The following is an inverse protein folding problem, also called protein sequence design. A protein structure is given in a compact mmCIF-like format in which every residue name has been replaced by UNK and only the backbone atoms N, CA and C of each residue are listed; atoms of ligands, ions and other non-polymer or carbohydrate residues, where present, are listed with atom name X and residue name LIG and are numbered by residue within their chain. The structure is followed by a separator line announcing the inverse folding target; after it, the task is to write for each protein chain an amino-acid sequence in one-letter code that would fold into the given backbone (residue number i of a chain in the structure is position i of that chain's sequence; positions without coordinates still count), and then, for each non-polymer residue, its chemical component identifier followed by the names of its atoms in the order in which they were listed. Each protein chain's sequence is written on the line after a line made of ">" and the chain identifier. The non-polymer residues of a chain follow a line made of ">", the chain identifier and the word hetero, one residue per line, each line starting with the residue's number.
data_IF_323995623351
#
_entry.id   IF_323995623351
#
_cell.length_a   1.000
_cell.length_b   1.000
_cell.length_c   1.000
_cell.angle_alpha   90.00
_cell.angle_beta   90.00
_cell.angle_gamma   90.00
#
_symmetry.space_group_name_H-M   'P 1'
#
loop_
_entity.id
_entity.type
_entity.pdbx_description
1 polymer ?
#
# COMPACT_ATOMS: atom_id res chain seq x y z
N UNK A 1 -0.12 21.73 -27.03
CA UNK A 1 -0.57 21.33 -26.09
C UNK A 1 0.08 21.43 -24.97
N UNK A 2 0.05 21.77 -23.71
CA UNK A 2 0.44 21.75 -22.22
C UNK A 2 0.46 20.66 -21.86
N UNK A 3 1.88 20.03 -21.22
CA UNK A 3 2.05 18.72 -20.27
C UNK A 3 1.75 19.24 -19.16
N UNK A 4 1.38 18.42 -18.13
CA UNK A 4 1.35 18.99 -16.84
C UNK A 4 2.33 17.06 -16.10
N UNK A 5 3.77 17.03 -15.27
CA UNK A 5 4.07 16.14 -15.13
C UNK A 5 3.04 16.48 -13.51
N UNK A 6 2.56 15.08 -13.41
CA UNK A 6 1.98 14.49 -11.36
C UNK A 6 2.45 13.58 -11.34
N UNK A 7 1.50 12.98 -10.14
CA UNK A 7 2.25 11.90 -9.43
C UNK A 7 1.36 11.00 -9.06
N UNK A 8 1.14 9.58 -9.15
CA UNK A 8 -0.27 8.58 -9.13
C UNK A 8 -1.14 9.11 -8.03
N UNK A 9 -0.96 9.47 -7.24
CA UNK A 9 -1.65 9.97 -6.30
C UNK A 9 -3.10 11.57 -6.69
N UNK A 10 -1.98 12.34 -7.57
CA UNK A 10 -3.05 13.53 -7.79
C UNK A 10 -3.93 12.68 -9.51
N UNK A 11 -3.35 11.50 -9.89
CA UNK A 11 -4.17 10.92 -10.86
C UNK A 11 -5.22 9.98 -10.34
N UNK A 12 -5.27 9.65 -8.83
CA UNK A 12 -6.37 8.81 -8.48
C UNK A 12 -7.38 9.71 -7.91
N UNK A 13 -7.35 10.80 -7.77
CA UNK A 13 -7.68 11.89 -7.49
C UNK A 13 -8.36 12.66 -8.63
N UNK A 14 -7.72 12.52 -9.66
CA UNK A 14 -8.85 12.83 -10.65
C UNK A 14 -10.19 11.89 -11.23
N UNK A 15 -10.05 10.74 -10.60
CA UNK A 15 -11.19 9.87 -10.40
C UNK A 15 -12.20 9.98 -9.60
N UNK A 16 -12.09 11.16 -9.03
CA UNK A 16 -13.11 11.98 -8.04
C UNK A 16 -13.67 12.95 -9.08
N UNK A 17 -15.24 12.82 -8.81
CA UNK A 17 -15.95 14.53 -9.35
C UNK A 17 -15.57 15.62 -8.42
N UNK A 18 -15.07 17.05 -9.25
CA UNK A 18 -14.22 17.99 -8.39
C UNK A 18 -15.34 18.62 -7.59
N UNK A 19 -16.53 18.22 -7.12
CA UNK A 19 -17.06 18.91 -6.03
C UNK A 19 -17.11 18.34 -4.70
N UNK A 20 -16.21 17.02 -4.68
CA UNK A 20 -15.96 16.23 -3.74
C UNK A 20 -14.70 16.51 -3.35
N UNK A 21 -14.47 15.96 -1.81
CA UNK A 21 -13.12 15.94 -1.12
C UNK A 21 -12.92 14.48 -1.24
N UNK A 22 -11.28 14.03 -1.18
CA UNK A 22 -11.30 12.58 -1.53
C UNK A 22 -10.19 12.35 -0.74
N UNK A 23 -10.33 11.09 -0.54
CA UNK A 23 -8.62 10.37 0.87
C UNK A 23 -7.89 9.29 -1.20
N UNK A 24 -6.99 9.49 -1.03
CA UNK A 24 -6.45 8.73 -1.95
C UNK A 24 -5.14 8.32 -1.72
N UNK A 25 -5.27 6.34 -1.77
CA UNK A 25 -3.87 5.69 -0.77
C UNK A 25 -3.12 5.13 -1.72
N UNK A 26 -2.28 5.22 -2.04
CA UNK A 26 -1.17 4.13 -2.61
C UNK A 26 -0.24 3.29 -1.72
N UNK A 27 -0.31 1.61 -2.31
CA UNK A 27 0.20 0.63 -1.43
C UNK A 27 0.72 0.19 -2.67
N UNK A 28 1.80 0.50 -2.87
CA UNK A 28 2.98 -0.36 -3.45
C UNK A 28 4.41 -0.78 -3.23
N UNK A 29 5.36 -0.39 -3.61
CA UNK A 29 6.73 -0.46 -3.15
C UNK A 29 6.88 -0.02 -1.69
N UNK A 30 5.89 1.70 -1.92
CA UNK A 30 5.87 2.24 -0.11
C UNK A 30 4.62 2.15 -0.24
N UNK A 31 4.19 3.27 0.67
CA UNK A 31 2.65 3.70 0.56
C UNK A 31 2.79 5.32 1.34
N UNK A 32 1.59 5.67 0.80
CA UNK A 32 1.42 7.20 1.09
C UNK A 32 -0.52 7.62 0.81
N UNK A 33 -0.94 8.24 2.01
CA UNK A 33 -2.19 8.88 2.10
C UNK A 33 -2.48 10.14 1.89
N UNK A 34 -2.97 10.60 0.63
CA UNK A 34 -3.29 11.92 0.98
C UNK A 34 -5.02 12.60 0.70
N UNK A 35 -5.47 13.18 1.77
CA UNK A 35 -6.33 14.16 1.78
C UNK A 35 -6.61 15.28 0.57
N UNK A 36 -7.02 15.23 -0.60
CA UNK A 36 -7.86 16.69 -1.38
C UNK A 36 -9.17 16.99 -0.97
N UNK A 37 -9.24 18.52 -0.48
CA UNK A 37 -10.45 19.29 -0.98
C UNK A 37 -11.61 19.42 -1.90
N UNK A 38 -12.61 19.65 -1.82
CA UNK A 38 -12.86 20.11 -3.54
C UNK A 38 -12.38 20.18 -4.43
N UNK A 39 -11.58 21.49 -4.54
CA UNK A 39 -10.72 22.16 -4.92
C UNK A 39 -9.80 21.43 -5.54
N UNK A 40 -9.21 20.18 -4.72
CA UNK A 40 -8.06 19.52 -5.46
C UNK A 40 -6.80 20.46 -4.76
N UNK A 41 -7.29 21.32 -3.49
CA UNK A 41 -5.80 21.38 -2.93
C UNK A 41 -5.43 20.03 -1.82
N UNK A 42 -4.12 20.05 -1.55
CA UNK A 42 -3.83 18.74 -0.50
C UNK A 42 -4.23 19.37 0.71
N UNK A 43 -4.72 18.81 1.61
CA UNK A 43 -5.29 19.40 3.07
C UNK A 43 -4.81 18.50 4.09
N UNK A 44 -4.18 16.98 4.18
CA UNK A 44 -3.45 16.49 4.70
C UNK A 44 -2.20 15.27 3.68
N UNK A 45 -1.72 14.91 4.73
CA UNK A 45 -0.54 13.75 4.41
C UNK A 45 -0.30 13.18 5.51
N UNK A 46 -0.50 11.72 5.07
CA UNK A 46 -0.10 10.38 6.47
C UNK A 46 0.52 9.06 5.58
N UNK A 47 1.76 9.26 6.47
CA UNK A 47 2.75 8.28 5.82
C UNK A 47 3.86 9.10 4.33
N UNK A 48 3.94 8.24 3.63
CA UNK A 48 4.94 8.38 2.58
C UNK A 48 6.50 9.24 3.00
N UNK A 49 6.74 8.52 3.98
CA UNK A 49 8.20 9.00 4.73
C UNK A 49 9.24 8.45 4.46
N UNK A 50 9.20 7.37 3.01
CA UNK A 50 10.20 6.48 3.15
C UNK A 50 10.31 5.11 3.40
N UNK A 51 11.03 3.94 3.15
CA UNK A 51 10.84 2.86 3.83
C UNK A 51 12.05 2.51 4.52
N UNK A 52 12.65 3.30 5.07
CA UNK A 52 13.32 3.62 6.41
C UNK A 52 12.51 4.02 7.49
N UNK A 53 11.76 4.90 7.42
CA UNK A 53 10.65 5.57 8.60
C UNK A 53 9.35 5.17 8.54
N UNK A 54 8.74 4.83 7.24
CA UNK A 54 7.23 4.43 7.01
C UNK A 54 7.32 3.27 5.96
N UNK A 55 6.07 3.93 5.30
CA UNK A 55 6.01 2.95 4.17
C UNK A 55 4.88 1.61 4.61
N UNK A 56 4.33 2.03 5.95
CA UNK A 56 3.50 0.89 6.45
C UNK A 56 1.98 0.87 5.69
N UNK A 57 2.27 -0.58 6.09
CA UNK A 57 0.69 -1.64 5.03
C UNK A 57 1.37 -1.35 3.36
N UNK A 58 2.61 -1.25 3.28
CA UNK A 58 3.27 -1.51 1.93
C UNK A 58 3.43 -2.44 1.21
N UNK A 59 4.37 -3.04 0.18
CA UNK A 59 4.87 -4.08 0.02
C UNK A 59 6.30 -4.17 0.52
N UNK A 60 6.98 -2.78 1.13
CA UNK A 60 7.80 -2.97 2.13
C UNK A 60 7.74 -3.22 3.53
N UNK A 61 6.58 -2.82 3.66
CA UNK A 61 6.05 -3.22 4.78
C UNK A 61 5.93 -4.75 5.24
N UNK A 62 5.21 -4.97 4.46
CA UNK A 62 4.68 -6.80 4.79
C UNK A 62 6.42 -7.91 4.35
N UNK A 63 7.16 -6.64 3.69
CA UNK A 63 8.00 -8.17 3.64
C UNK A 63 9.13 -7.73 4.76
N UNK A 64 8.92 -6.16 5.23
CA UNK A 64 9.88 -5.47 6.46
C UNK A 64 9.28 -6.79 8.17
N UNK A 65 7.86 -7.03 7.72
CA UNK A 65 7.97 -7.26 9.15
C UNK A 65 7.96 -9.20 8.84
N UNK A 66 7.92 -9.37 7.62
CA UNK A 66 8.05 -11.00 7.61
C UNK A 66 9.33 -11.23 8.07
N UNK A 67 10.49 -10.70 7.81
CA UNK A 67 11.76 -10.46 7.48
C UNK A 67 12.24 -10.50 8.80
N UNK A 68 11.15 -9.61 10.11
CA UNK A 68 11.65 -9.27 11.26
C UNK A 68 11.18 -10.64 11.87
N UNK A 69 10.12 -11.06 12.06
CA UNK A 69 9.31 -12.32 12.40
C UNK A 69 10.35 -13.67 12.15
N UNK A 70 10.79 -13.93 10.94
CA UNK A 70 11.02 -15.32 10.69
C UNK A 70 13.25 -14.81 10.83
N UNK A 71 14.03 -13.80 11.25
CA UNK A 71 15.04 -13.89 12.02
C UNK A 71 15.11 -13.34 13.33
N UNK A 72 13.55 -13.11 13.67
CA UNK A 72 13.80 -13.04 15.61
C UNK A 72 13.14 -14.52 16.32
N UNK A 73 12.72 -15.26 15.11
CA UNK A 73 11.93 -16.04 16.02
C UNK A 73 12.15 -17.93 15.23
N UNK A 74 12.01 -18.75 15.42
CA UNK A 74 12.01 -20.15 15.06
C UNK A 74 9.99 -20.37 14.27
N UNK A 75 10.39 -20.13 12.97
CA UNK A 75 9.05 -20.05 11.51
C UNK A 75 8.99 -21.33 10.70
N UNK A 76 8.00 -21.60 10.55
CA UNK A 76 7.98 -22.23 9.26
C UNK A 76 7.43 -21.19 8.16
N UNK A 77 7.55 -19.79 8.30
CA UNK A 77 7.76 -18.91 6.88
C UNK A 77 9.07 -18.92 6.91
N UNK A 78 9.90 -18.94 7.66
CA UNK A 78 11.79 -19.10 7.29
C UNK A 78 11.94 -19.65 5.70
N UNK A 79 11.53 -21.30 6.10
CA UNK A 79 11.73 -21.89 4.80
C UNK A 79 10.71 -22.00 3.51
N UNK A 80 9.53 -20.99 3.60
CA UNK A 80 9.28 -20.37 2.14
C UNK A 80 9.81 -19.35 1.88
N UNK A 81 10.46 -18.39 2.74
CA UNK A 81 10.98 -17.28 2.42
C UNK A 81 12.37 -17.61 1.60
N UNK A 82 13.17 -18.57 2.57
CA UNK A 82 14.43 -19.21 1.71
C UNK A 82 14.61 -19.71 0.64
N UNK A 83 13.14 -20.45 0.11
CA UNK A 83 13.23 -20.98 -0.96
C UNK A 83 12.09 -20.10 -1.85
N UNK A 84 12.08 -19.05 -1.66
CA UNK A 84 11.95 -17.83 -2.63
C UNK A 84 12.65 -17.34 -3.40
N UNK A 85 13.37 -17.35 -2.37
CA UNK A 85 15.13 -15.96 -2.24
C UNK A 85 16.08 -17.18 -3.00
N UNK A 86 16.15 -18.56 -3.13
CA UNK A 86 17.24 -19.41 -3.58
C UNK A 86 17.98 -19.36 -2.49
N UNK A 87 18.25 -18.56 -1.05
CA UNK A 87 19.21 -18.40 0.33
C UNK A 87 19.11 -19.66 0.95
N UNK A 88 20.33 -20.07 1.67
CA UNK A 88 19.99 -21.53 2.52
C UNK A 88 19.72 -21.09 3.86
N UNK A 89 20.39 -20.48 3.95
CA UNK A 89 20.11 -20.19 5.95
C UNK A 89 19.56 -18.73 5.95
N UNK A 90 19.35 -18.52 7.29
CA UNK A 90 18.64 -16.72 7.93
C UNK A 90 19.52 -16.44 7.66
N UNK A 91 21.06 -16.92 7.74
CA UNK A 91 22.25 -15.71 7.76
C UNK A 91 22.22 -15.42 6.05
N UNK A 92 22.23 -16.04 5.42
CA UNK A 92 22.25 -15.73 3.86
C UNK A 92 21.30 -14.97 3.71
N UNK A 93 20.29 -15.09 3.94
CA UNK A 93 18.77 -14.25 3.81
C UNK A 93 19.05 -12.55 4.12
N UNK A 94 19.82 -12.82 5.14
CA UNK A 94 20.22 -11.47 5.78
C UNK A 94 21.17 -10.25 5.16
N UNK A 95 22.31 -11.48 4.30
CA UNK A 95 23.13 -10.60 3.18
C UNK A 95 22.38 -10.14 2.30
N UNK A 96 21.77 -11.18 1.61
CA UNK A 96 20.21 -10.93 0.61
C UNK A 96 19.94 -9.89 1.11
N UNK A 97 19.41 -9.25 1.99
CA UNK A 97 18.59 -8.19 2.19
C UNK A 97 19.47 -6.94 2.05
N UNK A 98 20.44 -7.09 3.30
CA UNK A 98 21.39 -5.62 2.94
C UNK A 98 22.38 -5.57 1.98
N UNK A 99 21.94 -5.40 0.89
CA UNK A 99 22.57 -4.72 -0.54
C UNK A 99 21.84 -3.49 -0.95
N UNK A 100 22.57 -2.70 -2.10
CA UNK A 100 22.21 -1.77 -2.54
C UNK A 100 20.65 -1.96 -3.03
N UNK A 101 20.37 -3.13 -3.73
CA UNK A 101 18.47 -3.06 -3.91
C UNK A 101 17.93 -3.39 -2.68
N UNK A 102 18.06 -3.14 -1.24
CA UNK A 102 17.41 -3.80 -0.42
C UNK A 102 16.62 -3.66 -0.20
N UNK A 103 15.65 -2.21 -0.79
CA UNK A 103 14.16 -1.72 -0.69
C UNK A 103 13.66 -2.85 -1.57
N UNK A 104 13.73 -3.00 -2.84
CA UNK A 104 13.33 -3.77 -3.95
C UNK A 104 13.18 -5.17 -3.42
N UNK A 105 14.03 -5.80 -3.21
CA UNK A 105 14.49 -7.33 -2.47
C UNK A 105 13.47 -7.29 -1.52
N UNK A 106 13.09 -6.44 -0.10
CA UNK A 106 12.38 -6.12 1.10
C UNK A 106 10.68 -6.40 0.31
N UNK A 107 10.62 -5.78 -0.65
CA UNK A 107 9.41 -5.29 -1.16
C UNK A 107 8.52 -6.57 -2.17
N UNK A 108 9.65 -7.47 -2.92
CA UNK A 108 9.50 -8.61 -3.24
C UNK A 108 9.12 -9.67 -2.32
N UNK A 109 9.61 -9.63 -1.08
CA UNK A 109 8.59 -10.65 -0.11
C UNK A 109 7.49 -10.43 0.07
N UNK A 110 6.90 -9.71 -0.04
CA UNK A 110 5.31 -9.12 0.44
C UNK A 110 4.36 -10.74 -0.83
N UNK A 111 4.75 -10.47 -2.42
CA UNK A 111 4.20 -11.37 -3.02
C UNK A 111 4.18 -12.89 -2.26
N UNK A 112 5.10 -13.47 -1.63
CA UNK A 112 5.40 -14.60 -0.81
C UNK A 112 4.55 -14.77 -0.01
N UNK A 113 4.76 -13.71 1.00
CA UNK A 113 3.62 -13.70 2.50
C UNK A 113 2.61 -13.43 1.58
N UNK A 114 2.03 -13.13 0.93
CA UNK A 114 0.52 -12.54 0.74
C UNK A 114 -0.11 -13.98 -0.07
N UNK A 115 0.73 -14.43 -0.87
CA UNK A 115 0.52 -16.42 -1.16
C UNK A 115 0.80 -17.06 -0.22
N UNK A 116 1.61 -16.93 0.62
CA UNK A 116 1.77 -18.38 1.62
C UNK A 116 0.19 -17.62 2.94
N UNK A 117 0.19 -16.32 2.74
CA UNK A 117 -1.17 -16.11 3.65
C UNK A 117 -2.44 -16.54 3.06
N UNK A 118 -2.71 -16.53 1.94
CA UNK A 118 -4.13 -17.02 0.84
C UNK A 118 -3.29 -18.64 1.35
N UNK A 119 -2.85 -19.44 1.29
CA UNK A 119 -2.08 -20.80 1.13
C UNK A 119 -2.37 -21.37 2.41
N UNK A 120 -2.49 -20.59 3.72
CA UNK A 120 -3.50 -21.00 4.79
C UNK A 120 -2.37 -20.73 5.91
N UNK A 121 -0.83 -20.72 5.47
CA UNK A 121 0.05 -19.93 6.83
C UNK A 121 -0.39 -19.18 7.86
N UNK A 122 -0.64 -19.26 8.99
CA UNK A 122 -0.87 -18.69 9.89
C UNK A 122 -0.58 -17.42 10.32
N UNK A 123 1.18 -18.04 9.96
CA UNK A 123 1.95 -16.40 10.94
C UNK A 123 1.64 -15.55 8.83
N UNK A 124 1.99 -15.73 8.25
CA UNK A 124 1.44 -15.13 6.91
C UNK A 124 0.46 -14.21 6.87
N UNK A 125 -0.62 -14.92 7.36
CA UNK A 125 -2.08 -14.24 7.55
C UNK A 125 -2.08 -13.17 8.54
N UNK A 126 -1.26 -13.29 9.30
CA UNK A 126 -1.23 -11.96 10.92
C UNK A 126 -0.57 -11.05 10.35
N UNK A 127 0.93 -11.09 9.85
CA UNK A 127 1.60 -10.57 8.81
C UNK A 127 0.37 -9.83 8.17
N UNK A 128 0.12 -10.00 7.39
CA UNK A 128 -1.02 -9.90 6.24
C UNK A 128 -2.05 -9.08 6.92
N UNK A 129 -2.38 -9.23 7.64
CA UNK A 129 -3.75 -8.77 8.60
C UNK A 129 -3.11 -7.17 9.08
N UNK A 130 -2.19 -7.36 10.09
CA UNK A 130 -1.38 -5.87 10.43
C UNK A 130 -1.03 -5.35 9.73
N UNK A 131 -0.30 -5.31 8.62
CA UNK A 131 -0.24 -4.77 7.63
C UNK A 131 -1.02 -4.08 6.99
N UNK A 132 -2.55 -4.39 6.51
CA UNK A 132 -3.50 -4.33 5.98
C UNK A 132 -4.23 -3.31 7.19
N UNK A 133 -4.23 -3.45 8.60
CA UNK A 133 -4.59 -2.63 9.39
C UNK A 133 -4.04 -0.95 9.62
N UNK A 134 -2.80 -1.38 9.66
CA UNK A 134 -1.89 -0.15 9.66
C UNK A 134 -2.28 0.88 8.78
N UNK A 135 -2.70 0.22 7.46
CA UNK A 135 -3.22 0.84 6.06
C UNK A 135 -4.36 1.73 6.59
N UNK A 136 -5.26 0.87 6.59
CA UNK A 136 -6.39 1.42 7.25
C UNK A 136 -6.59 2.59 8.46
N UNK A 137 -5.79 2.44 9.14
CA UNK A 137 -5.71 3.43 10.22
C UNK A 137 -5.14 4.98 9.41
N UNK A 138 -3.90 4.58 8.46
CA UNK A 138 -3.30 5.88 7.52
C UNK A 138 -4.63 6.55 7.27
N UNK A 139 -5.83 5.75 6.53
CA UNK A 139 -6.67 6.31 5.88
C UNK A 139 -7.42 6.41 6.50
N UNK A 140 -8.12 6.39 7.93
CA UNK A 140 -8.90 6.90 8.79
C UNK A 140 -8.46 8.82 9.31
N UNK A 141 -6.89 8.51 9.34
CA UNK A 141 -6.00 9.69 10.17
C UNK A 141 -5.89 10.42 9.27
N UNK A 142 -6.08 10.41 7.30
CA UNK A 142 -5.53 10.82 6.28
C UNK A 142 -8.06 11.98 6.37
N UNK A 143 -8.41 11.18 6.57
CA UNK A 143 -10.02 11.64 6.41
C UNK A 143 -10.30 13.19 6.74
N UNK A 144 -11.14 13.51 5.96
CA UNK A 144 -11.59 14.84 6.74
C UNK A 144 -12.79 14.59 7.53
N UNK A 145 -13.43 15.85 8.23
CA UNK A 145 -14.64 15.88 9.36
C UNK A 145 -16.08 15.64 8.02
N UNK A 146 -15.95 15.64 7.16
CA UNK A 146 -16.85 15.74 5.91
C UNK A 146 -16.96 14.63 4.84
N UNK A 147 -18.11 14.33 5.11
CA UNK A 147 -17.97 13.15 3.52
C UNK A 147 -17.77 13.06 2.26
N UNK A 148 -16.11 12.00 2.31
CA UNK A 148 -15.51 12.03 1.37
C UNK A 148 -15.63 11.23 0.47
N UNK A 149 -15.08 10.94 -0.72
CA UNK A 149 -14.52 9.76 -1.44
C UNK A 149 -13.04 8.99 -1.13
N UNK A 150 -13.14 7.87 -1.49
CA UNK A 150 -11.82 6.94 -0.99
C UNK A 150 -11.14 6.39 -2.82
N UNK A 151 -10.06 6.85 -2.60
CA UNK A 151 -9.49 5.86 -3.60
C UNK A 151 -8.17 4.86 -3.71
N UNK A 152 -8.07 3.84 -4.02
CA UNK A 152 -7.45 3.02 -3.60
C UNK A 152 -6.24 1.99 -4.55
N UNK A 153 -4.83 2.85 -4.94
CA UNK A 153 -3.91 2.81 -5.52
C UNK A 153 -2.83 1.93 -5.46
N UNK A 154 -2.27 0.94 -6.08
CA UNK A 154 -1.07 0.46 -6.13
C UNK A 154 -1.16 -1.33 -6.04
N UNK A 155 -0.37 -1.53 -6.48
CA UNK A 155 -0.11 -3.59 -6.84
C UNK A 155 -0.67 -4.32 -5.79
N UNK A 156 -0.46 -3.71 -4.28
CA UNK A 156 -0.82 -4.20 -2.93
C UNK A 156 -2.24 -4.53 -2.73
N UNK A 157 -3.16 -3.80 -3.58
CA UNK A 157 -4.31 -3.82 -3.38
C UNK A 157 -4.76 -4.70 -4.17
N UNK A 158 -4.23 -5.36 -5.59
CA UNK A 158 -4.65 -6.34 -6.38
C UNK A 158 -4.97 -7.66 -5.27
N UNK A 159 -4.07 -8.06 -4.09
CA UNK A 159 -4.46 -8.74 -3.35
C UNK A 159 -5.93 -9.05 -2.34
N UNK A 160 -6.57 -9.74 -3.04
CA UNK A 160 -7.97 -9.94 -2.58
C UNK A 160 -8.19 -10.01 -0.71
N UNK A 161 -7.25 -10.53 -0.44
CA UNK A 161 -7.02 -11.10 1.15
C UNK A 161 -6.26 -9.78 1.77
N UNK A 162 -5.54 -9.45 1.38
CA UNK A 162 -5.21 -7.97 2.10
C UNK A 162 -6.27 -6.87 1.66
N UNK A 163 -6.82 -6.24 0.44
CA UNK A 163 -7.56 -5.50 0.31
C UNK A 163 -8.45 -5.46 1.15
N UNK A 164 -9.36 -6.94 1.80
CA UNK A 164 -10.53 -7.22 2.17
C UNK A 164 -10.01 -7.08 4.33
N UNK A 165 -9.05 -7.22 4.28
CA UNK A 165 -8.55 -6.77 5.73
C UNK A 165 -8.43 -4.98 5.87
N UNK A 166 -8.16 -4.49 4.91
CA UNK A 166 -7.85 -2.69 4.67
C UNK A 166 -9.30 -2.09 4.82
N UNK A 167 -10.46 -2.97 4.31
CA UNK A 167 -11.64 -2.53 3.93
C UNK A 167 -12.79 -2.66 5.58
N UNK A 168 -11.84 -4.38 5.85
CA UNK A 168 -12.89 -4.22 7.37
C UNK A 168 -12.07 -3.25 8.78
N UNK A 169 -11.08 -2.99 8.32
CA UNK A 169 -10.30 -2.16 9.16
C UNK A 169 -10.69 -0.52 9.37
N UNK A 170 -10.73 -0.21 8.41
CA UNK A 170 -11.57 1.50 8.07
C UNK A 170 -13.01 1.61 9.09
N UNK A 171 -13.01 2.35 9.69
CA UNK A 171 -13.82 3.13 10.35
C UNK A 171 -14.19 4.38 10.14
N UNK A 172 -13.94 5.24 8.64
CA UNK A 172 -14.51 6.07 8.49
C UNK A 172 -15.76 5.88 7.54
N UNK A 173 -16.94 6.44 7.44
CA UNK A 173 -18.16 6.75 6.76
C UNK A 173 -17.67 6.96 5.55
N UNK A 174 -16.52 6.67 4.19
CA UNK A 174 -16.80 6.83 3.12
C UNK A 174 -17.89 7.08 2.42
N UNK A 175 -18.24 7.95 1.11
CA UNK A 175 -19.50 7.89 0.50
C UNK A 175 -19.68 6.93 -0.19
N UNK A 176 -18.13 6.51 -0.96
CA UNK A 176 -17.64 5.53 -1.55
C UNK A 176 -16.42 5.31 -1.70
N UNK A 177 -16.02 4.08 -1.88
CA UNK A 177 -14.45 3.48 -1.86
C UNK A 177 -13.96 2.09 -2.95
N UNK A 178 -12.84 2.96 -3.83
CA UNK A 178 -12.90 1.88 -4.95
C UNK A 178 -11.67 1.99 -5.28
N UNK A 179 -11.33 0.78 -5.73
CA UNK A 179 -9.80 0.08 -6.41
C UNK A 179 -9.49 0.82 -7.60
N UNK A 180 -8.85 1.26 -7.66
CA UNK A 180 -8.00 1.53 -9.44
C UNK A 180 -7.31 0.80 -9.35
N UNK A 181 -7.36 -0.48 -10.57
CA UNK A 181 -5.99 -0.77 -11.17
C UNK A 181 -5.11 0.00 -12.06
N UNK A 182 -6.01 0.63 -13.14
CA UNK A 182 -4.98 1.34 -13.85
C UNK A 182 -5.48 2.78 -14.23
N UNK A 183 -4.48 3.53 -12.64
CA UNK A 183 -4.87 4.61 -12.15
C UNK A 183 -4.54 5.75 -13.95
N UNK A 184 -3.69 5.45 -14.72
CA UNK A 184 -3.24 6.33 -15.56
C UNK A 184 -4.97 6.47 -16.41
N UNK A 185 -5.10 5.24 -17.21
CA UNK A 185 -6.70 5.42 -17.88
C UNK A 185 -7.36 5.26 -17.35
N UNK A 186 -7.73 4.85 -16.23
CA UNK A 186 -9.18 5.77 -15.13
C UNK A 186 -9.05 7.47 -14.99
N UNK A 187 -7.29 7.70 -14.92
CA UNK A 187 -7.69 9.39 -14.91
C UNK A 187 -7.65 10.32 -16.08
N UNK A 188 -6.89 9.44 -17.32
CA UNK A 188 -7.03 9.75 -18.89
C UNK A 188 -9.07 9.86 -19.15
N UNK A 189 -9.45 9.05 -18.80
CA UNK A 189 -11.24 9.22 -18.72
C UNK A 189 -11.59 10.13 -18.33
N UNK A 190 -11.16 10.52 -17.08
CA UNK A 190 -12.04 11.49 -16.73
C UNK A 190 -11.99 12.65 -17.04
N UNK A 191 -13.04 13.58 -17.19
CA UNK A 191 -13.37 14.85 -17.70
C UNK A 191 -12.68 15.58 -16.93
N UNK A 192 -11.82 15.20 -15.84
CA UNK A 192 -11.46 16.12 -14.46
C UNK A 192 -10.05 16.48 -14.89
N UNK A 193 -9.34 16.06 -15.70
CA UNK A 193 -8.10 16.73 -16.20
C UNK A 193 -8.00 18.12 -16.96
N UNK A 194 -8.18 18.90 -16.04
CA UNK A 194 -8.33 20.34 -16.80
C UNK A 194 -6.55 20.60 -16.13
N UNK A 195 -5.92 21.21 -17.39
CA UNK A 195 -4.53 21.81 -16.90
C UNK A 195 -4.67 22.50 -15.38
N UNK A 196 -3.95 22.24 -14.28
CA UNK A 196 -3.94 23.20 -13.08
C UNK A 196 -3.18 25.03 -13.27
#
# INVERSE_FOLDING_TARGET
>A
HEWTVTNDAALLCATVPHDRPCVVCIAGTGSVVLAYDAQRTRTKRVGGLGWLLGDEGSAVGVGRAALRHVLSEPSPLLDVILAATGVATADDLLRYVYTDDSRARIAALAQVVTRAARDGHAVARRIVQLEAQAMAACIDRAAPPIPAACRLGGALFGDAGYLAHVLHHIQTPFIDIQVVHDICGAAAQSKAIRPW
#
